data_IF_946100368498
#
_entry.id   IF_946100368498
#
_cell.length_a   1.000
_cell.length_b   1.000
_cell.length_c   1.000
_cell.angle_alpha   90.00
_cell.angle_beta   90.00
_cell.angle_gamma   90.00
#
_symmetry.space_group_name_H-M   'P 1'
#
loop_
_entity.id
_entity.type
_entity.pdbx_description
1 polymer ?
#
# COMPACT_ATOMS: atom_id res chain seq x y z
N UNK A 1 29.75 -8.68 -4.51
CA UNK A 1 28.42 -9.36 -4.56
C UNK A 1 27.37 -9.01 -4.90
N UNK A 2 26.97 -10.37 -5.93
CA UNK A 2 25.30 -9.80 -5.79
C UNK A 2 24.44 -9.65 -5.15
N UNK A 3 23.60 -9.05 -4.55
CA UNK A 3 22.52 -8.55 -3.72
C UNK A 3 21.24 -8.77 -4.30
N UNK A 4 20.17 -9.42 -3.45
CA UNK A 4 19.11 -10.03 -3.39
C UNK A 4 18.65 -8.77 -2.04
N UNK A 5 17.89 -8.19 -2.82
CA UNK A 5 17.04 -7.16 -1.97
C UNK A 5 15.43 -7.59 -1.35
N UNK A 6 15.29 -8.35 -0.43
CA UNK A 6 13.71 -9.01 0.08
C UNK A 6 13.21 -7.60 0.38
N UNK A 7 11.95 -7.83 0.11
CA UNK A 7 10.61 -6.89 0.99
C UNK A 7 10.53 -7.32 2.29
N UNK A 8 10.73 -6.45 3.27
CA UNK A 8 11.09 -6.68 4.75
C UNK A 8 9.19 -6.83 5.22
N UNK A 9 8.46 -6.42 4.49
CA UNK A 9 6.99 -7.36 5.03
C UNK A 9 6.64 -8.60 4.36
N UNK A 10 7.07 -9.51 3.54
CA UNK A 10 7.23 -10.64 3.27
C UNK A 10 8.58 -11.20 2.89
N UNK A 11 9.40 -11.55 3.74
CA UNK A 11 11.04 -11.12 3.56
C UNK A 11 11.22 -13.33 3.06
N UNK A 12 10.02 -13.80 3.58
CA UNK A 12 9.90 -15.40 2.61
C UNK A 12 9.55 -15.54 1.01
N UNK A 13 8.97 -14.06 0.50
CA UNK A 13 8.21 -13.97 -0.59
C UNK A 13 9.02 -13.24 -1.08
N UNK A 14 10.54 -15.10 -2.38
CA UNK A 14 11.04 -14.31 -3.51
C UNK A 14 10.06 -15.31 -4.46
N UNK A 15 10.21 -14.24 -5.84
CA UNK A 15 9.46 -15.56 -6.65
C UNK A 15 10.35 -16.32 -7.39
N UNK A 16 9.63 -17.42 -8.04
CA UNK A 16 10.91 -18.45 -8.47
C UNK A 16 11.52 -18.11 -9.34
N UNK A 17 11.00 -17.03 -10.11
CA UNK A 17 11.75 -16.36 -11.53
C UNK A 17 13.13 -15.63 -10.83
N UNK A 18 13.25 -15.80 -9.73
CA UNK A 18 14.41 -14.58 -9.35
C UNK A 18 15.14 -15.48 -8.18
N UNK A 19 14.65 -16.96 -7.30
CA UNK A 19 15.26 -17.47 -6.78
C UNK A 19 16.10 -18.73 -7.54
N UNK A 20 15.50 -18.57 -8.56
CA UNK A 20 16.41 -19.43 -9.82
C UNK A 20 18.01 -19.57 -9.97
N UNK A 21 18.13 -17.99 -9.92
CA UNK A 21 19.65 -17.48 -10.36
C UNK A 21 20.05 -17.40 -8.68
N UNK A 22 19.93 -17.99 -7.92
CA UNK A 22 20.67 -17.89 -6.78
C UNK A 22 21.21 -19.42 -6.82
N UNK A 23 22.16 -19.51 -7.36
CA UNK A 23 23.15 -21.26 -7.39
C UNK A 23 24.39 -21.31 -6.65
N UNK A 24 24.18 -20.49 -5.38
CA UNK A 24 25.27 -20.44 -4.39
C UNK A 24 25.48 -20.15 -3.33
N UNK A 25 26.21 -19.92 -2.22
CA UNK A 25 26.14 -19.97 -0.61
C UNK A 25 25.85 -18.35 -0.72
N UNK A 26 24.90 -18.24 0.40
CA UNK A 26 24.41 -16.23 0.24
C UNK A 26 24.87 -16.11 2.05
N UNK A 27 25.19 -15.16 2.17
CA UNK A 27 25.21 -14.49 3.46
C UNK A 27 24.25 -13.11 3.83
N UNK A 28 23.80 -13.46 4.29
CA UNK A 28 22.48 -12.82 5.35
C UNK A 28 22.31 -11.64 6.22
N UNK A 29 22.20 -10.07 5.63
CA UNK A 29 22.27 -9.11 6.82
C UNK A 29 21.75 -9.81 8.03
N UNK A 30 21.88 -8.55 8.94
CA UNK A 30 21.17 -9.25 10.61
C UNK A 30 20.14 -9.04 10.90
N UNK A 31 19.42 -8.12 9.28
CA UNK A 31 17.78 -7.52 9.83
C UNK A 31 16.89 -8.58 9.09
N UNK A 32 17.52 -9.75 8.26
CA UNK A 32 16.62 -10.55 7.72
C UNK A 32 16.36 -11.67 8.71
N UNK A 33 15.29 -11.85 8.93
CA UNK A 33 14.31 -13.09 10.21
C UNK A 33 15.01 -14.45 9.56
N UNK A 34 15.52 -14.66 10.62
CA UNK A 34 15.84 -16.51 10.93
C UNK A 34 14.78 -17.33 9.81
N UNK A 35 13.38 -17.02 9.93
CA UNK A 35 12.66 -17.90 9.18
C UNK A 35 12.48 -17.50 7.90
N UNK A 36 13.09 -16.54 7.81
CA UNK A 36 13.61 -16.23 5.98
C UNK A 36 14.54 -16.68 5.34
N UNK A 37 15.51 -17.17 6.18
CA UNK A 37 17.01 -18.06 5.91
C UNK A 37 17.36 -19.24 5.31
N UNK A 38 16.01 -19.07 4.07
CA UNK A 38 15.95 -20.54 3.55
C UNK A 38 16.91 -20.95 2.59
N UNK A 39 18.42 -19.90 2.15
CA UNK A 39 19.49 -20.41 0.97
C UNK A 39 20.52 -21.18 1.87
N UNK A 40 21.31 -21.71 1.36
CA UNK A 40 22.35 -22.58 2.66
C UNK A 40 23.24 -21.08 2.86
N UNK A 41 23.88 -21.02 4.03
CA UNK A 41 24.80 -19.59 3.66
C UNK A 41 26.38 -20.32 4.83
N UNK A 42 26.95 -19.46 4.23
CA UNK A 42 28.39 -19.61 4.76
C UNK A 42 28.99 -17.73 5.09
N UNK A 43 30.52 -18.11 5.64
CA UNK A 43 31.31 -17.19 5.36
C UNK A 43 31.29 -16.99 4.79
N UNK A 44 32.46 -15.24 3.67
CA UNK A 44 32.48 -15.06 2.44
C UNK A 44 31.94 -15.44 1.66
N UNK A 45 30.42 -15.52 1.46
CA UNK A 45 29.32 -16.22 0.32
C UNK A 45 29.59 -15.38 -0.87
N UNK A 46 28.93 -16.05 -1.58
CA UNK A 46 28.96 -15.49 -3.17
C UNK A 46 27.91 -14.18 -3.24
N UNK A 47 26.90 -14.33 -2.73
CA UNK A 47 25.26 -13.03 -2.76
C UNK A 47 25.50 -12.69 -0.98
N UNK A 48 24.64 -11.28 -1.40
CA UNK A 48 24.30 -10.55 -0.46
C UNK A 48 22.83 -11.23 -0.19
N UNK A 49 21.98 -11.18 0.56
CA UNK A 49 20.82 -11.50 1.14
C UNK A 49 20.07 -10.59 2.13
N UNK A 50 19.30 -9.10 2.12
CA UNK A 50 19.12 -8.23 2.60
C UNK A 50 17.34 -7.84 2.95
N UNK A 51 16.69 -7.11 3.77
CA UNK A 51 15.99 -6.00 3.60
C UNK A 51 16.13 -4.41 3.22
N UNK A 52 17.75 -4.56 3.36
CA UNK A 52 18.25 -2.93 3.58
C UNK A 52 18.04 -2.89 2.46
N UNK A 53 17.71 -0.98 2.24
CA UNK A 53 17.97 -0.52 0.44
C UNK A 53 19.46 -0.68 -0.05
N UNK A 54 19.98 -1.48 -0.84
CA UNK A 54 20.77 -1.49 -1.68
C UNK A 54 20.55 -1.71 -3.46
N UNK A 55 21.99 -1.34 -3.38
CA UNK A 55 21.90 -1.96 -5.18
C UNK A 55 21.86 -3.35 -5.03
N UNK A 56 21.07 -3.70 -6.11
CA UNK A 56 20.91 -5.30 -6.10
C UNK A 56 19.92 -5.75 -7.39
N UNK A 57 19.58 -6.68 -7.38
CA UNK A 57 18.02 -8.03 -7.71
C UNK A 57 17.18 -7.52 -6.52
N UNK A 58 16.26 -6.45 -6.95
CA UNK A 58 15.29 -6.44 -5.89
C UNK A 58 13.87 -7.30 -6.27
N UNK A 59 13.59 -7.70 -4.94
CA UNK A 59 11.90 -8.42 -5.10
C UNK A 59 10.62 -7.73 -5.52
N UNK A 60 10.16 -7.96 -6.91
CA UNK A 60 9.05 -7.39 -7.21
C UNK A 60 8.26 -6.14 -6.29
N UNK A 61 7.75 -6.97 -5.29
CA UNK A 61 6.82 -6.38 -4.31
C UNK A 61 7.60 -4.84 -3.62
N UNK A 62 9.08 -4.49 -4.35
CA UNK A 62 9.57 -3.34 -3.48
C UNK A 62 9.28 -2.44 -4.66
N UNK A 63 8.79 -2.92 -6.17
CA UNK A 63 8.21 -1.75 -6.96
C UNK A 63 6.98 -1.75 -7.07
N UNK A 64 6.32 -2.27 -5.87
CA UNK A 64 4.64 -1.90 -5.97
C UNK A 64 4.19 -0.51 -5.56
N UNK A 65 3.80 0.12 -6.12
CA UNK A 65 3.59 1.60 -6.53
C UNK A 65 2.57 2.01 -5.26
N UNK A 66 1.51 1.42 -4.70
CA UNK A 66 1.13 1.51 -3.30
C UNK A 66 2.01 1.53 -2.01
N UNK A 67 2.73 0.21 -2.36
CA UNK A 67 4.23 0.55 -1.10
C UNK A 67 4.78 1.71 -1.36
N UNK A 68 5.40 2.03 -2.15
CA UNK A 68 6.41 3.19 -2.44
C UNK A 68 5.61 4.43 -2.32
N UNK A 69 4.09 4.49 -2.24
CA UNK A 69 3.71 5.84 -1.97
C UNK A 69 3.52 6.08 -0.60
N UNK A 70 3.46 4.61 0.19
CA UNK A 70 3.11 4.25 1.94
C UNK A 70 4.44 4.78 2.06
N UNK A 71 5.59 4.53 1.65
CA UNK A 71 7.00 4.72 2.18
C UNK A 71 7.23 6.04 1.73
N UNK A 72 6.42 6.40 0.56
CA UNK A 72 7.21 7.89 0.48
C UNK A 72 6.34 9.07 1.53
N UNK A 73 5.32 8.99 1.96
CA UNK A 73 4.44 9.70 2.94
C UNK A 73 5.28 9.65 3.76
N UNK A 74 5.73 8.55 5.14
CA UNK A 74 6.45 8.04 5.84
C UNK A 74 8.07 8.60 5.83
N UNK A 75 8.50 8.68 4.86
CA UNK A 75 9.88 9.36 4.42
C UNK A 75 9.71 11.01 4.48
N UNK A 76 8.33 11.71 3.90
CA UNK A 76 7.84 12.85 4.06
C UNK A 76 7.67 13.04 5.65
N UNK A 77 6.83 12.61 6.70
CA UNK A 77 6.90 12.63 7.99
C UNK A 77 7.64 12.71 8.21
N UNK A 78 8.85 11.67 8.03
CA UNK A 78 10.02 11.32 8.94
C UNK A 78 11.15 13.23 8.30
N UNK A 79 10.82 13.28 7.71
CA UNK A 79 12.22 14.17 6.99
C UNK A 79 11.68 15.47 6.83
N UNK A 80 10.28 16.40 6.81
CA UNK A 80 9.63 17.10 6.04
C UNK A 80 9.38 18.15 7.16
N UNK A 81 9.52 19.30 7.34
CA UNK A 81 9.51 19.99 8.47
C UNK A 81 7.74 20.49 8.71
N UNK A 82 7.63 20.85 7.42
CA UNK A 82 5.86 20.91 6.93
C UNK A 82 4.99 20.27 7.18
N UNK A 83 5.53 18.63 6.49
CA UNK A 83 4.95 17.40 6.69
C UNK A 83 4.97 16.85 8.36
N UNK A 84 5.95 16.85 9.00
CA UNK A 84 6.08 16.96 10.30
C UNK A 84 4.78 17.67 11.21
N UNK A 85 4.92 18.70 10.21
CA UNK A 85 3.67 20.15 11.53
C UNK A 85 1.68 19.84 10.94
N UNK A 86 1.90 19.38 10.18
CA UNK A 86 0.22 18.95 9.68
C UNK A 86 -0.57 17.88 10.47
N UNK A 87 -1.56 18.38 11.00
CA UNK A 87 -2.17 17.64 12.17
C UNK A 87 -3.65 17.02 11.07
N UNK A 88 -4.56 16.46 11.52
CA UNK A 88 -5.94 16.25 11.14
C UNK A 88 -6.45 17.10 10.29
N UNK A 89 -6.40 18.26 11.55
CA UNK A 89 -7.45 19.49 11.41
C UNK A 89 -6.57 20.69 10.19
N UNK A 90 -5.18 20.73 10.54
CA UNK A 90 -4.53 21.54 9.58
C UNK A 90 -4.69 21.05 8.31
N UNK A 91 -4.82 19.84 8.11
CA UNK A 91 -5.32 19.25 6.69
C UNK A 91 -5.93 19.42 6.12
N UNK A 92 -7.04 19.46 6.70
CA UNK A 92 -8.53 19.77 6.17
C UNK A 92 -9.36 20.64 4.89
N UNK A 93 -8.50 22.31 5.46
CA UNK A 93 -8.56 23.05 4.17
C UNK A 93 -7.46 22.65 3.07
N UNK A 94 -6.64 22.14 2.69
CA UNK A 94 -6.24 20.95 1.94
C UNK A 94 -6.89 19.68 1.03
N UNK A 95 -7.60 19.20 2.17
CA UNK A 95 -9.02 17.76 1.44
C UNK A 95 -9.52 18.28 1.04
N UNK A 96 -10.67 20.02 1.17
CA UNK A 96 -11.45 20.60 0.45
C UNK A 96 -11.10 21.05 -0.68
N UNK A 97 -9.61 21.66 -0.77
CA UNK A 97 -9.50 21.90 -2.35
C UNK A 97 -9.16 20.73 -3.25
N UNK A 98 -8.66 19.86 -3.23
CA UNK A 98 -8.23 18.35 -3.51
C UNK A 98 -9.73 18.00 -4.53
N UNK A 99 -10.59 17.93 -3.18
CA UNK A 99 -11.67 17.06 -3.19
C UNK A 99 -12.42 17.86 -4.30
N UNK A 100 -12.47 19.33 -4.24
CA UNK A 100 -12.94 20.47 -5.22
C UNK A 100 -12.23 20.33 -6.70
N UNK A 101 -11.08 20.54 -6.98
CA UNK A 101 -10.65 20.47 -8.08
C UNK A 101 -10.70 18.64 -9.11
N UNK A 102 -10.92 17.83 -8.15
CA UNK A 102 -11.45 16.40 -8.27
C UNK A 102 -13.08 16.50 -8.92
N UNK A 103 -13.39 16.85 -8.28
CA UNK A 103 -15.00 17.34 -8.83
C UNK A 103 -15.31 18.28 -9.78
N UNK A 104 -14.58 19.42 -10.06
CA UNK A 104 -14.56 20.49 -11.19
C UNK A 104 -13.97 19.52 -12.00
N UNK A 105 -12.82 18.69 -12.62
CA UNK A 105 -12.11 17.86 -13.01
C UNK A 105 -13.02 16.41 -14.15
N UNK A 106 -14.00 16.28 -13.24
CA UNK A 106 -15.23 15.10 -13.59
C UNK A 106 -15.95 15.95 -14.33
N UNK A 107 -16.22 17.06 -13.70
CA UNK A 107 -17.44 17.92 -14.41
C UNK A 107 -17.34 18.58 -15.50
N UNK A 108 -16.03 19.27 -15.72
CA UNK A 108 -15.61 19.68 -17.26
C UNK A 108 -14.23 18.76 -17.64
N UNK A 109 -14.01 18.13 -17.76
CA UNK A 109 -12.98 17.48 -18.08
C UNK A 109 -11.78 18.31 -18.83
N UNK A 110 -10.95 18.14 -18.35
CA UNK A 110 -10.02 18.56 -19.30
C UNK A 110 -9.20 17.24 -20.23
N UNK A 111 -8.54 16.55 -19.45
CA UNK A 111 -7.83 15.47 -19.89
C UNK A 111 -7.39 14.05 -18.82
N UNK A 112 -7.93 12.70 -19.04
CA UNK A 112 -7.72 11.73 -18.68
C UNK A 112 -5.82 11.99 -17.58
N UNK A 113 -5.26 12.50 -17.95
CA UNK A 113 -3.83 13.03 -17.24
C UNK A 113 -4.51 13.66 -16.28
N UNK A 114 -5.22 14.88 -16.05
CA UNK A 114 -5.17 15.57 -14.96
C UNK A 114 -6.14 14.89 -14.22
N UNK A 115 -7.38 14.45 -14.84
CA UNK A 115 -8.27 13.12 -13.77
C UNK A 115 -7.22 12.51 -12.59
N UNK A 116 -6.35 11.41 -13.48
CA UNK A 116 -5.51 11.04 -12.35
C UNK A 116 -4.86 11.91 -11.76
N UNK A 117 -3.83 12.80 -12.01
CA UNK A 117 -3.82 13.73 -11.00
C UNK A 117 -4.51 14.17 -9.49
N UNK A 118 -5.57 14.95 -10.27
CA UNK A 118 -6.27 14.93 -8.80
C UNK A 118 -6.86 14.03 -8.21
N UNK A 119 -7.28 12.76 -8.85
CA UNK A 119 -7.61 11.44 -7.58
C UNK A 119 -5.86 11.21 -7.06
N UNK A 120 -4.66 11.76 -7.08
CA UNK A 120 -3.30 11.24 -6.55
C UNK A 120 -3.36 11.95 -5.40
N UNK A 121 -3.88 13.52 -5.71
CA UNK A 121 -3.96 14.34 -5.04
C UNK A 121 -5.23 14.64 -3.90
N UNK A 122 -6.02 13.51 -3.85
CA UNK A 122 -6.68 12.99 -2.82
C UNK A 122 -6.48 11.77 -2.45
N UNK A 123 -5.81 11.06 -2.91
CA UNK A 123 -5.35 9.88 -2.32
C UNK A 123 -3.60 10.53 -1.33
N UNK A 124 -3.35 11.70 -1.78
CA UNK A 124 -2.31 11.61 -0.79
C UNK A 124 -2.75 12.62 0.47
N UNK A 125 -3.88 13.24 0.52
CA UNK A 125 -4.37 13.30 1.71
C UNK A 125 -5.14 11.80 2.55
N UNK A 126 -5.61 11.12 2.07
CA UNK A 126 -5.44 9.81 2.60
C UNK A 126 -4.25 9.08 3.14
N UNK A 127 -3.16 9.26 2.42
CA UNK A 127 -1.69 8.73 3.14
C UNK A 127 -1.80 9.85 4.18
N UNK A 128 -1.59 10.99 4.06
CA UNK A 128 -1.31 12.16 5.32
C UNK A 128 -2.30 11.37 6.77
N UNK A 129 -3.43 11.90 6.69
CA UNK A 129 -4.24 11.73 7.65
C UNK A 129 -3.85 9.84 8.26
N UNK A 130 -3.52 8.63 7.19
CA UNK A 130 -3.03 7.38 7.83
C UNK A 130 -1.66 7.15 8.26
N UNK A 131 -0.60 7.99 8.06
CA UNK A 131 0.58 8.46 8.50
C UNK A 131 0.49 8.91 9.57
N UNK A 132 -0.27 9.76 10.37
CA UNK A 132 -1.09 10.48 11.22
C UNK A 132 -1.26 10.00 12.44
N UNK A 133 -1.93 8.95 11.72
CA UNK A 133 -2.68 8.14 12.58
C UNK A 133 -1.82 6.32 13.19
N UNK A 134 -0.74 6.36 12.40
CA UNK A 134 0.14 5.37 12.31
C UNK A 134 1.36 5.50 13.61
N UNK A 135 1.50 7.02 13.32
CA UNK A 135 2.67 7.49 14.90
C UNK A 135 2.09 7.57 16.08
N UNK A 136 0.72 7.59 15.96
CA UNK A 136 -0.21 7.23 17.54
C UNK A 136 -0.23 6.07 17.95
N UNK A 137 0.10 5.13 16.87
CA UNK A 137 -0.20 3.75 17.26
C UNK A 137 -2.00 3.24 16.75
N UNK A 138 -2.34 4.29 16.23
CA UNK A 138 -3.87 4.15 16.14
C UNK A 138 -4.32 3.10 15.06
N UNK A 139 -4.20 3.77 13.99
CA UNK A 139 -4.46 2.37 12.44
C UNK A 139 -3.11 3.15 11.26
N UNK A 140 -2.98 1.96 10.36
CA UNK A 140 -2.22 2.48 9.12
C UNK A 140 -3.05 2.35 7.88
N UNK A 141 -2.35 3.08 6.64
CA UNK A 141 -3.13 2.97 5.72
C UNK A 141 -4.08 1.20 4.94
N UNK A 142 -2.69 0.14 5.42
CA UNK A 142 -3.52 -1.06 5.39
C UNK A 142 -4.82 -1.26 6.37
N UNK A 143 -4.87 -0.67 7.19
CA UNK A 143 -5.80 -1.00 8.20
C UNK A 143 -7.79 -0.32 7.74
N UNK A 144 -6.83 1.05 6.77
CA UNK A 144 -8.24 1.78 5.67
C UNK A 144 -8.31 0.87 5.19
N UNK A 145 -7.54 0.56 4.18
CA UNK A 145 -7.61 -0.72 2.90
C UNK A 145 -8.64 -1.84 3.47
N UNK A 146 -8.12 -2.28 4.83
CA UNK A 146 -9.30 -3.57 5.27
C UNK A 146 -10.37 -2.98 5.58
N UNK A 147 -10.57 -1.73 6.40
CA UNK A 147 -11.96 -1.07 6.71
C UNK A 147 -12.80 -1.15 5.49
N UNK A 148 -12.14 -0.99 4.29
CA UNK A 148 -13.16 -0.72 2.68
C UNK A 148 -13.53 -2.44 2.41
N UNK A 149 -12.67 -2.80 2.52
CA UNK A 149 -12.52 -4.28 2.03
C UNK A 149 -13.93 -4.98 3.01
N UNK A 150 -13.79 -4.92 4.10
CA UNK A 150 -14.72 -5.76 4.93
C UNK A 150 -16.35 -4.61 5.23
N UNK A 151 -16.62 -3.95 4.84
CA UNK A 151 -17.52 -2.92 4.60
C UNK A 151 -18.14 -3.14 3.04
N UNK A 152 -17.24 -3.62 2.03
CA UNK A 152 -17.75 -4.33 1.04
C UNK A 152 -18.27 -5.45 0.83
N UNK A 153 -17.30 -5.85 1.80
CA UNK A 153 -17.79 -7.88 1.83
C UNK A 153 -19.35 -7.96 2.32
N UNK A 154 -19.63 -6.93 3.26
CA UNK A 154 -20.87 -6.72 4.07
C UNK A 154 -21.91 -6.25 3.26
N UNK A 155 -21.48 -5.07 2.90
CA UNK A 155 -22.86 -4.51 1.81
C UNK A 155 -23.30 -4.49 0.30
N UNK A 156 -22.08 -5.60 -0.38
CA UNK A 156 -21.83 -6.16 -1.58
C UNK A 156 -21.30 -7.27 -1.83
N UNK A 157 -22.20 -8.43 -1.61
CA UNK A 157 -21.37 -9.48 -1.26
C UNK A 157 -21.30 -10.47 -2.61
N UNK A 158 -22.12 -9.87 -3.02
CA UNK A 158 -21.79 -10.60 -4.84
C UNK A 158 -20.42 -10.32 -5.28
N UNK A 159 -19.80 -9.28 -4.96
CA UNK A 159 -18.02 -9.17 -5.21
C UNK A 159 -17.52 -10.20 -4.49
N UNK A 160 -17.50 -10.80 -3.93
CA UNK A 160 -16.94 -11.93 -2.89
C UNK A 160 -17.74 -13.32 -2.94
N UNK A 161 -18.62 -13.79 -3.46
CA UNK A 161 -19.51 -14.81 -3.24
C UNK A 161 -18.83 -15.57 -3.74
N UNK A 162 -18.40 -15.31 -5.27
CA UNK A 162 -18.31 -16.32 -6.48
C UNK A 162 -19.44 -15.98 -7.67
N UNK A 163 -20.50 -14.95 -7.48
CA UNK A 163 -21.54 -14.74 -8.10
C UNK A 163 -20.69 -13.90 -9.61
N UNK A 164 -21.79 -14.91 -10.36
CA UNK A 164 -21.42 -13.76 -12.25
C UNK A 164 -22.09 -13.26 -12.83
N UNK A 165 -22.19 -12.60 -13.67
CA UNK A 165 -23.04 -11.86 -14.55
C UNK A 165 -23.17 -10.48 -13.51
N UNK A 166 -24.25 -9.43 -13.98
CA UNK A 166 -24.73 -7.98 -13.39
C UNK A 166 -25.88 -8.42 -12.87
N UNK A 167 -25.67 -7.34 -11.20
CA UNK A 167 -26.40 -7.50 -10.32
C UNK A 167 -27.29 -6.44 -10.14
N UNK A 168 -28.82 -6.53 -10.72
CA UNK A 168 -29.72 -5.46 -10.72
C UNK A 168 -29.79 -3.87 -9.82
N UNK A 169 -29.28 -3.04 -10.11
CA UNK A 169 -29.27 -1.80 -8.87
C UNK A 169 -30.37 -2.27 -7.66
N UNK A 170 -31.69 -2.45 -8.28
CA UNK A 170 -32.61 -2.47 -6.84
C UNK A 170 -32.03 -3.75 -5.91
N UNK A 171 -31.47 -4.54 -6.06
CA UNK A 171 -30.75 -5.96 -5.82
C UNK A 171 -29.48 -4.99 -4.85
N UNK A 172 -28.61 -4.53 -5.50
CA UNK A 172 -27.56 -3.63 -5.14
C UNK A 172 -27.99 -2.71 -3.30
N UNK A 173 -28.96 -1.72 -4.15
CA UNK A 173 -30.09 -1.19 -2.93
C UNK A 173 -30.36 -1.95 -1.73
N UNK A 174 -30.78 -2.83 -1.86
CA UNK A 174 -31.49 -3.81 -0.72
C UNK A 174 -30.18 -4.07 0.15
N UNK A 175 -29.40 -5.10 -0.96
CA UNK A 175 -28.41 -5.48 0.04
C UNK A 175 -27.38 -4.25 0.46
N UNK A 176 -27.31 -2.82 -0.13
CA UNK A 176 -26.29 -2.11 0.61
C UNK A 176 -26.61 -1.37 1.75
N UNK A 177 -28.12 -1.34 2.14
CA UNK A 177 -29.21 -0.71 3.23
C UNK A 177 -29.21 -2.20 4.17
N UNK A 178 -28.89 -3.14 3.92
CA UNK A 178 -28.91 -4.47 4.52
C UNK A 178 -28.01 -4.46 5.70
N UNK A 179 -26.86 -4.67 4.66
CA UNK A 179 -25.17 -4.57 5.14
C UNK A 179 -25.09 -3.41 6.38
N UNK A 180 -25.62 -1.87 6.32
CA UNK A 180 -25.83 -1.16 6.82
C UNK A 180 -25.77 -1.18 8.35
N UNK A 181 -27.15 -1.72 8.38
CA UNK A 181 -27.84 -2.21 9.21
C UNK A 181 -27.53 -3.18 10.37
N UNK A 182 -26.40 -3.98 9.89
CA UNK A 182 -25.68 -4.85 10.16
C UNK A 182 -24.63 -4.22 11.13
N UNK A 183 -23.86 -2.74 10.95
CA UNK A 183 -22.63 -2.23 11.38
C UNK A 183 -23.02 -1.16 12.52
N UNK A 184 -24.55 -1.18 12.42
CA UNK A 184 -25.38 0.03 13.32
C UNK A 184 -25.19 -0.37 15.12
#
# INVERSE_FOLDING_TARGET
MPTLVLDPRWPDMVPLTIAQHITGPVEYTPEVPEHARAWPHSQGAEWIVTTEDREGIRVPSLEDPVYQAVQTMHAARTRGEWEQAMTHEALIPYLLEESQELAEEITNPTSEANLRKELSDVLLQVLFHAEIAAERGAFTFDDVAEAFVTKMRQRAPYLFDGSTGTIPTAEQDRLWEEGKRREQ
#
